data_IF_046133427126
#
_entry.id   IF_046133427126
#
_cell.length_a   1.000
_cell.length_b   1.000
_cell.length_c   1.000
_cell.angle_alpha   90.00
_cell.angle_beta   90.00
_cell.angle_gamma   90.00
#
_symmetry.space_group_name_H-M   'P 1'
#
loop_
_entity.id
_entity.type
_entity.pdbx_description
1 polymer ?
#
# COMPACT_ATOMS: atom_id res chain seq x y z
N UNK A 1 23.11 19.78 -11.67
CA UNK A 1 22.51 20.62 -10.78
C UNK A 1 21.14 21.36 -11.36
N UNK A 2 20.67 21.39 -12.18
CA UNK A 2 19.39 21.68 -12.75
C UNK A 2 18.35 20.08 -12.40
N UNK A 3 19.01 19.32 -12.82
CA UNK A 3 18.63 17.61 -13.64
C UNK A 3 18.32 17.45 -12.22
N UNK A 4 19.40 17.46 -11.11
CA UNK A 4 19.58 16.81 -9.74
C UNK A 4 17.96 17.57 -8.92
N UNK A 5 17.28 18.80 -9.12
CA UNK A 5 16.17 19.85 -8.75
C UNK A 5 14.92 18.74 -9.17
N UNK A 6 15.43 18.76 -10.71
CA UNK A 6 14.14 18.37 -11.27
C UNK A 6 14.06 17.03 -10.89
N UNK A 7 15.00 15.78 -10.52
CA UNK A 7 14.66 14.48 -9.92
C UNK A 7 14.15 14.91 -8.37
N UNK A 8 14.32 15.29 -8.37
CA UNK A 8 13.78 15.58 -6.82
C UNK A 8 12.21 16.04 -6.75
N UNK A 9 11.69 16.91 -8.08
CA UNK A 9 10.48 17.28 -7.74
C UNK A 9 9.85 16.21 -8.69
N UNK A 10 10.38 15.25 -9.20
CA UNK A 10 9.68 14.33 -10.57
C UNK A 10 9.35 13.24 -9.12
N UNK A 11 9.68 12.97 -8.28
CA UNK A 11 9.11 11.61 -7.35
C UNK A 11 7.25 11.75 -6.80
N UNK A 12 6.84 10.45 -7.23
CA UNK A 12 5.32 10.99 -6.92
C UNK A 12 5.14 9.60 -5.78
N UNK A 13 3.78 9.60 -4.87
CA UNK A 13 4.05 8.92 -4.08
C UNK A 13 2.43 8.28 -4.31
N UNK A 14 2.58 6.69 -4.16
CA UNK A 14 1.11 6.45 -4.11
C UNK A 14 1.12 5.74 -2.51
N UNK A 15 0.09 6.15 -1.84
CA UNK A 15 -0.46 5.87 -0.42
C UNK A 15 -1.71 4.36 -0.63
N UNK A 16 -1.43 3.80 0.37
CA UNK A 16 -2.25 2.12 0.70
C UNK A 16 -2.91 2.41 1.56
N UNK A 17 -4.33 2.50 1.96
CA UNK A 17 -4.82 2.64 3.17
C UNK A 17 -5.79 1.89 3.79
N UNK A 18 -5.58 1.20 5.15
CA UNK A 18 -6.33 0.46 5.12
C UNK A 18 -7.30 0.40 6.87
N UNK A 19 -7.77 -0.13 7.41
CA UNK A 19 -8.01 0.27 8.76
C UNK A 19 -6.78 -0.19 10.02
N UNK A 20 -5.91 -1.44 9.57
CA UNK A 20 -5.03 -0.96 10.88
C UNK A 20 -3.75 -0.92 10.35
N UNK A 21 -3.35 -0.94 9.43
CA UNK A 21 -2.24 -0.97 8.54
C UNK A 21 -1.36 -1.78 8.89
N UNK A 22 -2.01 -3.24 9.42
CA UNK A 22 -1.09 -4.31 9.73
C UNK A 22 -1.21 -5.79 8.88
N UNK A 23 -1.78 -5.63 7.50
CA UNK A 23 -2.07 -6.66 6.52
C UNK A 23 -2.04 -5.67 5.42
N UNK A 24 -3.23 -5.80 4.98
CA UNK A 24 -3.81 -5.15 3.53
C UNK A 24 -2.44 -4.00 3.00
N UNK A 25 -2.64 -2.86 3.05
CA UNK A 25 -1.90 -1.52 3.27
C UNK A 25 -0.59 -1.95 3.17
N UNK A 26 -0.17 -3.04 3.97
CA UNK A 26 1.59 -3.07 4.05
C UNK A 26 2.04 -4.20 3.21
N UNK A 27 1.27 -5.14 2.64
CA UNK A 27 1.19 -5.59 1.72
C UNK A 27 1.51 -5.25 0.06
N UNK A 28 0.07 -4.21 -0.05
CA UNK A 28 0.37 -3.48 -1.19
C UNK A 28 1.78 -2.63 -1.37
N UNK A 29 1.89 -2.32 -0.21
CA UNK A 29 3.25 -1.09 -0.31
C UNK A 29 4.39 -2.23 -1.05
N UNK A 30 4.54 -3.40 0.06
CA UNK A 30 5.51 -4.16 -0.47
C UNK A 30 5.53 -4.69 -2.13
N UNK A 31 4.45 -5.03 -2.32
CA UNK A 31 4.63 -5.72 -3.82
C UNK A 31 4.22 -4.40 -4.48
N UNK A 32 4.34 -3.01 -4.69
CA UNK A 32 4.12 -1.98 -5.19
C UNK A 32 5.75 -1.50 -5.12
N UNK A 33 6.62 -1.26 -4.21
CA UNK A 33 8.21 -1.18 -3.94
C UNK A 33 8.88 -2.40 -4.79
N UNK A 34 8.61 -3.16 -4.89
CA UNK A 34 9.19 -4.59 -6.07
C UNK A 34 9.17 -4.35 -7.58
N UNK A 35 7.73 -4.06 -7.68
CA UNK A 35 7.39 -4.03 -9.12
C UNK A 35 6.92 -2.77 -9.75
N UNK A 36 6.71 -1.56 -8.64
CA UNK A 36 6.63 -0.42 -9.17
C UNK A 36 7.68 0.40 -9.64
N UNK A 37 7.44 1.38 -10.40
CA UNK A 37 8.56 2.03 -11.35
C UNK A 37 9.62 3.11 -9.68
N UNK A 38 11.09 3.30 -10.55
CA UNK A 38 11.53 3.84 -9.85
C UNK A 38 11.19 5.03 -9.00
N UNK A 39 10.47 5.90 -9.83
CA UNK A 39 10.63 7.25 -9.41
C UNK A 39 8.96 7.31 -8.48
N UNK A 40 8.34 6.37 -8.01
CA UNK A 40 7.03 6.34 -7.09
C UNK A 40 7.67 5.65 -6.41
N UNK A 41 7.34 6.48 -5.26
CA UNK A 41 7.18 5.71 -3.76
C UNK A 41 5.86 5.25 -3.35
N UNK A 42 5.71 4.21 -2.33
CA UNK A 42 4.60 3.18 -1.77
C UNK A 42 4.44 4.09 -0.90
N UNK A 43 3.52 4.31 0.32
CA UNK A 43 3.68 4.49 1.19
C UNK A 43 2.17 3.87 2.25
N UNK A 44 2.06 3.60 3.15
CA UNK A 44 0.54 2.86 3.50
C UNK A 44 0.56 3.36 4.98
N UNK A 45 -0.96 3.57 5.46
CA UNK A 45 -1.55 4.10 6.92
C UNK A 45 -2.50 2.80 7.18
N UNK A 46 -3.01 3.76 8.26
CA UNK A 46 -4.22 3.03 8.96
C UNK A 46 -4.78 4.18 9.51
N UNK A 47 -6.30 3.92 9.69
CA UNK A 47 -7.35 4.93 10.07
C UNK A 47 -7.06 4.71 11.98
N UNK A 48 -7.09 3.42 12.35
CA UNK A 48 -6.47 3.12 13.66
C UNK A 48 -5.44 1.62 13.58
N UNK A 49 -4.30 2.12 13.74
CA UNK A 49 -3.52 1.14 13.46
C UNK A 49 -2.80 0.60 14.53
N UNK A 50 -2.73 -0.94 14.16
CA UNK A 50 -3.24 -1.82 15.44
C UNK A 50 -1.10 -1.44 15.68
N UNK A 51 -0.72 -2.10 16.68
CA UNK A 51 0.92 -2.50 17.31
C UNK A 51 1.88 -2.57 16.63
N UNK A 52 1.63 -3.74 15.73
CA UNK A 52 2.45 -4.39 14.46
C UNK A 52 1.85 -4.74 13.38
N UNK A 53 2.61 -5.41 12.31
CA UNK A 53 2.57 -5.95 11.69
C UNK A 53 1.82 -7.62 12.19
N UNK A 54 0.86 -8.20 11.62
CA UNK A 54 0.33 -9.73 11.91
C UNK A 54 1.70 -10.43 11.32
N UNK A 55 1.77 -11.36 12.77
CA UNK A 55 2.75 -12.35 12.11
C UNK A 55 2.28 -13.46 11.21
N UNK A 56 1.06 -13.78 11.05
CA UNK A 56 0.84 -14.15 9.64
C UNK A 56 0.81 -13.82 8.45
N UNK A 57 0.98 -12.33 8.10
CA UNK A 57 1.18 -11.48 7.10
C UNK A 57 2.75 -11.70 7.12
N UNK A 58 3.57 -11.20 8.30
CA UNK A 58 4.85 -11.52 8.24
C UNK A 58 4.89 -12.89 7.53
N UNK A 59 4.95 -13.73 7.70
CA UNK A 59 5.19 -15.33 7.21
C UNK A 59 4.80 -15.27 6.19
N UNK A 60 3.49 -15.04 5.54
CA UNK A 60 2.94 -15.57 4.07
C UNK A 60 3.84 -14.34 3.24
N UNK A 61 4.33 -13.24 3.56
CA UNK A 61 5.09 -12.76 2.73
C UNK A 61 6.77 -13.08 2.30
N UNK A 62 6.96 -13.64 3.76
CA UNK A 62 7.98 -14.21 3.47
C UNK A 62 8.50 -15.58 2.72
N UNK A 63 7.42 -16.01 2.39
CA UNK A 63 7.21 -16.79 1.43
C UNK A 63 7.33 -16.40 0.21
N UNK A 64 7.27 -15.10 0.02
CA UNK A 64 7.55 -14.69 -1.42
C UNK A 64 8.98 -14.24 -1.45
N UNK A 65 9.57 -14.02 -0.52
CA UNK A 65 10.75 -12.80 -0.41
C UNK A 65 10.60 -12.01 0.07
N UNK A 66 9.91 -11.12 0.64
CA UNK A 66 9.54 -10.06 1.06
C UNK A 66 9.23 -10.08 2.93
N UNK A 67 10.56 -9.47 3.35
CA UNK A 67 10.18 -9.38 4.62
C UNK A 67 9.66 -8.12 5.12
N UNK A 68 8.53 -8.30 6.12
CA UNK A 68 7.91 -7.04 6.88
C UNK A 68 7.94 -6.93 8.20
N UNK A 69 9.09 -7.92 8.77
CA UNK A 69 8.97 -7.97 9.98
C UNK A 69 9.94 -6.74 11.02
N UNK A 70 10.37 -5.79 10.04
CA UNK A 70 11.00 -4.51 10.83
C UNK A 70 10.09 -3.85 10.44
N UNK A 71 8.97 -3.94 9.86
CA UNK A 71 7.94 -2.67 9.27
C UNK A 71 6.53 -2.18 10.91
N UNK A 72 6.77 -1.10 10.92
CA UNK A 72 5.32 -0.51 11.79
C UNK A 72 4.24 -0.12 10.70
N UNK A 73 3.25 -0.31 11.80
CA UNK A 73 1.87 -0.16 11.78
C UNK A 73 2.01 1.66 11.47
N UNK A 74 1.47 2.44 10.88
CA UNK A 74 1.65 3.96 11.10
C UNK A 74 0.31 4.98 10.54
N UNK A 75 0.18 5.98 11.43
CA UNK A 75 -1.26 6.46 11.50
C UNK A 75 -1.76 7.00 10.46
N UNK A 76 -2.67 7.12 9.67
CA UNK A 76 -2.90 8.37 8.46
C UNK A 76 -2.83 9.70 9.21
N UNK A 77 -2.13 10.34 8.12
CA UNK A 77 -1.88 11.85 8.60
C UNK A 77 -2.67 12.68 7.82
N UNK A 78 -2.69 13.55 8.01
CA UNK A 78 -3.19 15.21 6.68
C UNK A 78 -2.03 15.19 5.85
N UNK A 79 -0.87 14.94 6.02
CA UNK A 79 0.52 15.25 5.34
C UNK A 79 0.61 14.23 4.51
N UNK A 80 0.45 13.22 4.45
CA UNK A 80 0.17 12.00 3.99
C UNK A 80 -0.67 11.75 2.65
N UNK A 81 -2.15 12.02 3.22
CA UNK A 81 -3.16 12.44 2.03
C UNK A 81 -2.91 13.86 0.96
N UNK A 82 -2.04 14.65 1.92
CA UNK A 82 -2.18 16.09 0.72
C UNK A 82 -0.71 15.69 -0.13
N UNK A 83 0.08 14.59 0.33
CA UNK A 83 1.48 14.63 -0.69
C UNK A 83 1.27 13.61 -1.35
N UNK A 84 0.53 12.66 -1.72
CA UNK A 84 -0.44 11.06 -2.41
C UNK A 84 -0.40 11.93 -3.20
N UNK A 85 0.22 11.40 -4.61
CA UNK A 85 -0.45 11.56 -6.35
C UNK A 85 -1.41 10.65 -6.21
N UNK A 86 -1.33 9.34 -5.86
CA UNK A 86 -3.23 8.13 -6.03
C UNK A 86 -3.13 7.40 -4.66
N UNK A 87 -4.05 7.45 -4.34
CA UNK A 87 -4.45 6.66 -2.76
C UNK A 87 -5.39 5.98 -3.07
N UNK A 88 -5.07 4.33 -2.77
CA UNK A 88 -6.06 3.48 -2.65
C UNK A 88 -6.78 2.89 -1.40
N UNK A 89 -7.77 2.71 -0.91
CA UNK A 89 -8.22 2.61 -0.03
C UNK A 89 -8.51 1.02 0.30
N UNK A 90 -8.68 0.10 0.94
CA UNK A 90 -8.58 -1.33 1.20
C UNK A 90 -9.21 -1.69 2.73
N UNK A 91 -11.19 -1.42 2.54
CA UNK A 91 -12.03 -2.43 3.59
C UNK A 91 -12.03 -1.27 4.43
N UNK A 92 -11.48 -0.05 4.96
CA UNK A 92 -11.59 0.96 6.15
C UNK A 92 -13.48 1.44 5.77
N UNK A 93 -14.16 1.32 5.04
CA UNK A 93 -15.67 1.89 4.92
C UNK A 93 -15.73 3.09 5.54
N UNK A 94 -16.99 3.25 6.08
CA UNK A 94 -16.83 4.66 7.08
C UNK A 94 -16.07 5.43 7.30
N UNK A 95 -14.75 4.31 7.98
CA UNK A 95 -13.83 5.07 8.73
C UNK A 95 -12.81 5.46 7.54
N UNK A 96 -12.91 5.35 6.81
CA UNK A 96 -11.95 5.39 5.82
C UNK A 96 -12.12 7.60 5.60
N UNK A 97 -11.20 8.32 5.78
CA UNK A 97 -11.41 9.57 5.82
C UNK A 97 -11.41 10.15 3.98
N UNK A 98 -11.85 11.41 3.92
CA UNK A 98 -12.11 11.72 2.78
C UNK A 98 -10.70 12.35 2.22
N UNK A 99 -10.09 11.62 1.35
CA UNK A 99 -8.99 11.61 0.23
C UNK A 99 -9.29 11.94 -0.78
N UNK A 100 -9.16 13.37 -1.46
CA UNK A 100 -9.63 13.93 -2.51
C UNK A 100 -8.88 12.77 -3.99
N UNK A 101 -7.94 12.10 -3.89
CA UNK A 101 -6.90 11.61 -4.70
C UNK A 101 -7.25 10.28 -4.67
N UNK A 102 -8.31 9.95 -4.49
CA UNK A 102 -8.64 8.33 -3.99
C UNK A 102 -8.88 7.95 -5.54
N UNK A 103 -8.25 6.78 -6.64
CA UNK A 103 -8.20 6.58 -7.61
C UNK A 103 -9.36 5.26 -7.53
N UNK A 104 -8.83 4.54 -6.18
CA UNK A 104 -9.36 3.46 -6.26
C UNK A 104 -9.90 2.68 -4.91
N UNK A 105 -10.82 1.72 -4.86
CA UNK A 105 -11.14 1.05 -3.90
C UNK A 105 -11.14 -0.25 -4.04
N UNK A 106 -10.13 -0.78 -2.70
CA UNK A 106 -10.24 -2.29 -3.22
C UNK A 106 -11.16 -2.95 -2.24
N UNK A 107 -11.93 -4.04 -2.70
CA UNK A 107 -12.57 -4.73 -1.84
C UNK A 107 -11.61 -6.64 -2.01
N UNK A 108 -11.19 -5.75 -0.30
CA UNK A 108 -10.01 -7.42 -0.03
C UNK A 108 -10.47 -7.87 1.60
N UNK A 109 -10.95 -8.65 1.53
CA UNK A 109 -10.76 -9.63 3.26
C UNK A 109 -9.55 -9.02 3.95
N UNK A 110 -10.07 -8.90 5.27
CA UNK A 110 -9.11 -8.27 6.21
C UNK A 110 -8.23 -9.99 6.66
N UNK A 111 -6.85 -9.87 6.44
CA UNK A 111 -6.45 -11.17 7.20
C UNK A 111 -6.50 -11.70 8.42
N UNK A 112 -6.42 -10.72 9.00
CA UNK A 112 -6.60 -11.00 10.91
C UNK A 112 -7.41 -12.43 11.27
N UNK A 113 -6.90 -12.88 11.61
CA UNK A 113 -7.67 -14.20 12.73
C UNK A 113 -7.87 -15.49 11.40
N UNK A 114 -7.29 -15.28 10.16
CA UNK A 114 -7.46 -15.95 8.83
C UNK A 114 -6.80 -17.35 9.24
N UNK A 115 -7.22 -18.37 8.93
CA UNK A 115 -5.97 -18.99 8.67
C UNK A 115 -4.79 -19.08 7.70
N UNK A 116 -3.60 -19.72 7.21
CA UNK A 116 -3.10 -19.33 6.45
C UNK A 116 -3.43 -19.50 4.69
N UNK A 117 -3.31 -20.06 4.77
CA UNK A 117 -4.21 -20.37 3.06
C UNK A 117 -5.08 -19.61 3.11
N UNK A 118 -5.76 -18.65 3.36
CA UNK A 118 -6.81 -17.57 3.23
C UNK A 118 -6.07 -16.67 3.52
N UNK A 119 -5.22 -16.36 4.20
CA UNK A 119 -3.78 -15.41 4.09
C UNK A 119 -3.11 -14.91 2.94
N UNK A 120 -2.59 -15.92 2.25
CA UNK A 120 -2.44 -16.42 0.74
C UNK A 120 -3.16 -15.65 -0.06
N UNK A 121 -4.19 -16.14 0.09
CA UNK A 121 -5.23 -16.05 -0.81
C UNK A 121 -5.18 -14.42 -1.00
N UNK A 122 -5.05 -13.96 -0.46
CA UNK A 122 -5.41 -12.29 0.14
C UNK A 122 -4.28 -11.67 -0.27
N UNK A 123 -3.54 -12.56 -0.15
CA UNK A 123 -1.89 -11.67 -0.40
C UNK A 123 -1.52 -11.94 -2.10
N UNK A 124 -2.24 -13.07 -2.45
CA UNK A 124 -2.24 -13.43 -4.03
C UNK A 124 -2.99 -12.21 -4.64
N UNK A 125 -4.39 -11.84 -4.24
CA UNK A 125 -4.96 -10.71 -4.55
C UNK A 125 -4.61 -9.59 -4.76
N UNK A 126 -3.72 -9.12 -3.51
CA UNK A 126 -3.45 -7.54 -3.67
C UNK A 126 -2.06 -7.32 -4.34
N UNK A 127 -1.07 -8.39 -4.62
CA UNK A 127 -0.65 -8.62 -5.57
C UNK A 127 -0.89 -8.42 -6.96
N UNK A 128 -1.97 -9.09 -7.15
CA UNK A 128 -2.26 -9.07 -8.86
C UNK A 128 -3.25 -7.59 -9.04
N UNK A 129 -4.04 -6.77 -7.93
CA UNK A 129 -4.47 -5.54 -7.78
C UNK A 129 -3.02 -4.60 -7.94
N UNK A 130 -2.14 -4.87 -7.47
CA UNK A 130 -1.45 -3.58 -7.19
C UNK A 130 -0.55 -3.83 -8.88
N UNK A 131 -0.53 -4.72 -9.20
CA UNK A 131 -0.11 -4.84 -10.76
C UNK A 131 -0.81 -4.31 -11.97
N UNK A 132 -2.30 -4.39 -11.47
CA UNK A 132 -3.13 -4.04 -12.70
C UNK A 132 -2.87 -2.34 -12.46
N UNK A 133 -3.04 -1.70 -10.81
CA UNK A 133 -2.72 -0.35 -11.00
C UNK A 133 -1.82 0.28 -11.31
N UNK A 134 -0.68 -0.54 -11.00
CA UNK A 134 0.94 -0.04 -12.43
C UNK A 134 0.65 -0.19 -13.82
N UNK A 135 -0.15 -0.93 -14.33
CA UNK A 135 -0.36 -0.86 -15.63
C UNK A 135 -1.19 0.71 -15.84
N UNK A 136 -2.57 0.24 -15.34
CA UNK A 136 -3.54 1.70 -15.34
C UNK A 136 -3.29 2.77 -15.28
N UNK A 137 -2.82 3.09 -14.17
CA UNK A 137 -2.31 4.52 -13.77
C UNK A 137 -1.65 4.94 -14.09
N UNK A 138 0.19 3.83 -13.23
CA UNK A 138 1.07 4.51 -13.00
C UNK A 138 1.73 4.47 -14.31
N UNK A 139 2.00 3.63 -14.52
CA UNK A 139 2.71 3.43 -16.07
C UNK A 139 2.05 4.60 -17.19
N UNK A 140 0.76 4.26 -17.24
CA UNK A 140 0.32 5.01 -17.88
C UNK A 140 0.47 6.67 -18.03
N UNK A 141 0.98 7.27 -16.52
CA UNK A 141 1.07 8.43 -16.68
C UNK A 141 2.24 8.69 -17.15
N UNK A 142 3.61 7.47 -16.67
CA UNK A 142 4.56 7.78 -16.87
C UNK A 142 5.14 7.79 -18.37
N UNK A 143 4.07 7.58 -19.77
CA UNK A 143 4.87 7.41 -20.77
C UNK A 143 3.95 8.31 -21.60
#
# INVERSE_FOLDING_TARGET
MIGAMQTSESIRYVLFVCNHNAGRSQMAQAFFERDGPADVRAESAGTEPARAIWPSVIEVMREIGLDLSERTPKKLTVELQQHANWAITMGCGDACPYVPMIVEEWDVPDPAGKPPEQVRAIRDQIQQQVRELIGAHIDADCS
#
